data_IF_552731597563
#
_entry.id   IF_552731597563
#
_cell.length_a   1.000
_cell.length_b   1.000
_cell.length_c   1.000
_cell.angle_alpha   90.00
_cell.angle_beta   90.00
_cell.angle_gamma   90.00
#
_symmetry.space_group_name_H-M   'P 1'
#
loop_
_entity.id
_entity.type
_entity.pdbx_description
1 polymer ?
#
# COMPACT_ATOMS: atom_id res chain seq x y z
N UNK A 1 -19.77 17.44 -5.64
CA UNK A 1 -20.88 16.16 -5.86
C UNK A 1 -21.37 15.49 -4.16
N UNK A 2 -22.65 15.53 -3.99
CA UNK A 2 -23.14 15.04 -3.34
C UNK A 2 -23.09 13.97 -3.25
N UNK A 3 -22.40 12.80 -2.94
CA UNK A 3 -22.38 11.41 -2.85
C UNK A 3 -23.39 10.83 -1.73
N UNK A 4 -24.52 10.98 -2.40
CA UNK A 4 -25.54 10.08 -1.55
C UNK A 4 -26.27 8.77 -2.44
N UNK A 5 -26.29 7.97 -1.04
CA UNK A 5 -26.61 6.39 -1.59
C UNK A 5 -27.88 5.97 -0.63
N UNK A 6 -29.20 5.98 -1.04
CA UNK A 6 -30.20 5.72 -0.30
C UNK A 6 -30.27 6.45 0.69
N UNK A 7 -29.85 7.28 0.94
CA UNK A 7 -30.04 8.71 1.99
C UNK A 7 -28.90 8.55 3.01
N UNK A 8 -27.82 7.52 2.68
CA UNK A 8 -26.23 7.58 3.47
C UNK A 8 -25.39 8.15 2.49
N UNK A 9 -25.20 9.55 3.46
CA UNK A 9 -23.89 9.72 3.07
C UNK A 9 -22.53 9.72 3.27
N UNK A 10 -21.80 8.75 2.97
CA UNK A 10 -20.78 8.42 3.09
C UNK A 10 -19.32 9.09 3.90
N UNK A 11 -19.44 10.32 3.34
CA UNK A 11 -18.16 11.31 3.67
C UNK A 11 -18.86 12.01 5.15
N UNK A 12 -20.45 11.96 5.67
CA UNK A 12 -20.42 12.22 7.05
C UNK A 12 -20.61 11.33 7.82
N UNK A 13 -20.78 10.32 7.39
CA UNK A 13 -21.21 9.22 8.11
C UNK A 13 -20.34 7.62 8.19
N UNK A 14 -19.24 7.58 7.52
CA UNK A 14 -18.65 6.64 7.50
C UNK A 14 -17.86 6.05 8.97
N UNK A 15 -18.07 6.89 9.40
CA UNK A 15 -17.12 6.47 11.03
C UNK A 15 -17.88 5.92 11.62
N UNK A 16 -19.28 5.77 11.51
CA UNK A 16 -20.61 4.81 12.30
C UNK A 16 -20.59 3.53 11.87
N UNK A 17 -19.35 2.85 11.12
CA UNK A 17 -18.97 1.63 10.53
C UNK A 17 -18.53 0.92 11.89
N UNK A 18 -17.36 2.26 12.76
CA UNK A 18 -16.78 1.47 14.14
C UNK A 18 -17.75 1.00 15.36
N UNK A 19 -19.18 1.43 15.26
CA UNK A 19 -20.68 0.93 15.52
C UNK A 19 -21.18 -0.48 15.72
N UNK A 20 -21.10 -0.93 14.08
CA UNK A 20 -20.90 -2.47 14.15
C UNK A 20 -19.72 -3.66 14.05
N UNK A 21 -18.90 -2.68 13.75
CA UNK A 21 -17.31 -3.86 13.62
C UNK A 21 -16.73 -3.46 14.79
N UNK A 22 -16.16 -3.93 15.46
CA UNK A 22 -15.08 -3.43 16.65
C UNK A 22 -13.73 -3.53 16.20
N UNK A 23 -13.23 -2.13 16.37
CA UNK A 23 -11.83 -1.69 15.74
C UNK A 23 -10.54 -2.63 16.18
N UNK A 24 -11.16 -2.90 17.69
CA UNK A 24 -9.89 -3.52 18.30
C UNK A 24 -9.84 -5.16 18.49
N UNK A 25 -10.77 -5.86 17.69
CA UNK A 25 -11.03 -6.95 17.24
C UNK A 25 -10.27 -7.22 16.09
N UNK A 26 -10.33 -5.97 15.04
CA UNK A 26 -9.70 -6.17 14.00
C UNK A 26 -8.91 -5.72 13.18
N UNK A 27 -7.89 -5.11 14.13
CA UNK A 27 -6.59 -3.65 14.17
C UNK A 27 -5.93 -5.34 13.73
N UNK A 28 -5.81 -6.09 14.93
CA UNK A 28 -4.40 -7.45 14.61
C UNK A 28 -4.75 -7.68 13.87
N UNK A 29 -6.14 -8.53 13.58
CA UNK A 29 -5.94 -9.28 12.19
C UNK A 29 -5.92 -8.27 10.81
N UNK A 30 -6.03 -7.21 10.59
CA UNK A 30 -5.65 -6.31 9.47
C UNK A 30 -4.17 -6.14 9.49
N UNK A 31 -3.57 -5.73 10.56
CA UNK A 31 -1.98 -6.01 10.78
C UNK A 31 -1.16 -7.35 10.29
N UNK A 32 -1.92 -8.39 10.81
CA UNK A 32 -1.37 -9.91 10.21
C UNK A 32 -1.51 -10.07 8.58
N UNK A 33 -2.59 -9.89 8.47
CA UNK A 33 -3.08 -9.75 6.98
C UNK A 33 -1.55 -8.80 6.07
N UNK A 34 -1.34 -7.63 6.60
CA UNK A 34 -0.95 -6.70 5.99
C UNK A 34 0.57 -7.26 6.07
N UNK A 35 1.20 -7.98 7.33
CA UNK A 35 2.33 -7.95 6.98
C UNK A 35 2.74 -9.36 6.38
N UNK A 36 1.43 -10.19 6.22
CA UNK A 36 2.18 -11.66 5.82
C UNK A 36 1.93 -10.96 4.15
N UNK A 37 1.19 -10.23 3.85
CA UNK A 37 1.27 -9.79 2.45
C UNK A 37 2.61 -8.79 2.01
N UNK A 38 3.36 -8.53 2.92
CA UNK A 38 4.51 -7.58 2.61
C UNK A 38 5.72 -8.74 2.85
N UNK A 39 5.75 -9.89 3.52
CA UNK A 39 6.56 -10.79 3.50
C UNK A 39 6.42 -11.73 2.27
N UNK A 40 5.24 -12.16 1.90
CA UNK A 40 5.24 -12.95 0.54
C UNK A 40 5.83 -11.72 -0.44
N UNK A 41 5.56 -10.46 -0.11
CA UNK A 41 5.20 -9.73 -2.18
C UNK A 41 7.72 -9.89 -1.77
N UNK A 42 8.30 -9.39 -0.66
CA UNK A 42 9.40 -9.10 -0.62
C UNK A 42 10.17 -10.66 -0.81
N UNK A 43 9.49 -11.66 -0.16
CA UNK A 43 9.86 -13.45 -0.41
C UNK A 43 10.12 -13.47 -1.92
N UNK A 44 8.77 -13.02 -2.87
CA UNK A 44 9.04 -13.44 -3.76
C UNK A 44 9.93 -12.12 -4.93
N UNK A 45 10.15 -11.09 -4.38
CA UNK A 45 10.86 -10.52 -5.20
C UNK A 45 12.08 -10.58 -4.82
N UNK A 46 12.64 -11.45 -4.03
CA UNK A 46 14.40 -11.15 -3.51
C UNK A 46 14.55 -12.74 -4.32
N UNK A 47 13.06 -13.87 -4.98
CA UNK A 47 13.83 -15.03 -5.30
C UNK A 47 13.96 -14.22 -6.78
N UNK A 48 13.76 -13.10 -7.29
CA UNK A 48 14.18 -13.53 -9.03
C UNK A 48 15.51 -13.10 -9.19
N UNK A 49 15.70 -12.99 -10.27
CA UNK A 49 17.36 -12.44 -10.42
C UNK A 49 17.08 -11.17 -10.58
N UNK A 50 18.27 -10.68 -9.87
CA UNK A 50 18.77 -9.08 -9.66
C UNK A 50 17.71 -7.77 -9.07
N UNK A 51 16.98 -8.64 -8.16
CA UNK A 51 16.34 -8.53 -6.82
C UNK A 51 16.64 -8.62 -5.76
N UNK A 52 17.72 -9.36 -5.51
CA UNK A 52 18.10 -9.78 -4.04
C UNK A 52 19.19 -8.31 -3.62
N UNK A 53 19.50 -8.86 -2.02
CA UNK A 53 20.56 -7.85 -1.63
C UNK A 53 21.83 -7.92 -2.88
N UNK A 54 22.27 -9.06 -3.42
CA UNK A 54 23.37 -8.75 -4.25
C UNK A 54 22.79 -8.54 -5.47
N UNK A 55 21.37 -8.06 -5.84
CA UNK A 55 21.38 -7.08 -7.35
C UNK A 55 22.43 -6.33 -7.69
N UNK A 56 23.18 -6.20 -9.15
CA UNK A 56 24.11 -5.17 -9.72
C UNK A 56 22.78 -4.10 -9.04
N UNK A 57 23.85 -2.62 -8.75
CA UNK A 57 23.42 -1.35 -8.94
C UNK A 57 22.54 -0.96 -9.98
N UNK A 58 21.33 -1.08 -9.85
CA UNK A 58 21.01 0.14 -11.08
C UNK A 58 21.80 0.90 -11.73
N UNK A 59 22.28 1.16 -12.73
CA UNK A 59 22.57 1.61 -13.66
C UNK A 59 21.91 3.40 -13.52
N UNK A 60 22.55 4.27 -12.83
CA UNK A 60 21.64 4.96 -12.89
C UNK A 60 21.44 5.54 -14.26
N UNK A 61 20.11 6.18 -14.15
CA UNK A 61 19.88 6.95 -15.34
C UNK A 61 21.36 7.92 -15.61
N UNK A 62 21.08 8.30 -17.05
CA UNK A 62 22.53 9.03 -17.29
C UNK A 62 21.92 10.47 -16.97
N UNK A 63 22.12 11.29 -16.61
CA UNK A 63 21.57 12.34 -15.89
C UNK A 63 21.23 13.03 -17.26
N UNK A 64 19.95 13.32 -17.24
CA UNK A 64 18.95 13.81 -18.91
C UNK A 64 19.93 15.07 -18.67
N UNK A 65 20.81 15.53 -19.39
CA UNK A 65 21.57 16.35 -19.99
C UNK A 65 21.12 17.45 -19.43
N UNK A 66 21.30 18.50 -18.67
CA UNK A 66 20.49 19.89 -18.37
C UNK A 66 20.68 20.49 -19.74
N UNK A 67 19.79 21.00 -20.41
CA UNK A 67 20.28 21.97 -21.77
C UNK A 67 21.33 22.72 -21.51
N UNK A 68 22.85 22.69 -22.30
CA UNK A 68 23.32 24.15 -21.45
C UNK A 68 22.87 25.26 -22.81
N UNK A 69 22.97 26.29 -22.28
CA UNK A 69 22.34 27.38 -22.58
C UNK A 69 20.87 28.37 -22.37
#
# INVERSE_FOLDING_TARGET
MNIEFMGYKPLEQDHRFWMVVNPATWLMPILIAVALVAVLVHFYAFSLPGQGFSAAPAEAAPAAAAPAE
#
